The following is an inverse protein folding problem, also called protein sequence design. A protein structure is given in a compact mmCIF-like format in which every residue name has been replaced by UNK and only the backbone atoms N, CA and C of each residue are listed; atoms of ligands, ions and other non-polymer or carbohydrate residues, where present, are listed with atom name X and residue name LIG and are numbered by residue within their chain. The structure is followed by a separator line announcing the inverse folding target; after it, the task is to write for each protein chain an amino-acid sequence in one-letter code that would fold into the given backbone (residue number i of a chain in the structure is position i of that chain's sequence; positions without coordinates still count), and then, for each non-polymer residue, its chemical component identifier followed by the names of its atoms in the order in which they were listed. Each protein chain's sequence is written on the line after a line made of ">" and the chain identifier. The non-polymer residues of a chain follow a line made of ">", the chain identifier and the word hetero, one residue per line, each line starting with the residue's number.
data_IF_278527515722
#
_entry.id   IF_278527515722
#
_cell.length_a   1.000
_cell.length_b   1.000
_cell.length_c   1.000
_cell.angle_alpha   90.00
_cell.angle_beta   90.00
_cell.angle_gamma   90.00
#
_symmetry.space_group_name_H-M   'P 1'
#
loop_
_entity.id
_entity.type
_entity.pdbx_description
1 polymer ?
2 polymer ?
3 polymer ?
4 polymer ?
5 non-polymer ?
6 non-polymer ?
7 non-polymer ?
8 water ?
#
loop_
_entity_poly.entity_id
_entity_poly.type
_entity_poly.pdbx_seq_one_letter_code
_entity_poly.pdbx_strand_id
3 'polydeoxyribonucleotide' '(DT)(DC)(DA)(DG)(DA)(DC)(DT)(DT)(DG)(DT)(DC)(DC)(DA)(DC)(DA)(DG)(DG)(DA)(DG)(DT)(DC)(DA)(DG)(DA)' ?
4 'polydeoxyribonucleotide' '(DT)(DC)(DT)(DG)(DA)(DC)(DT)(DC)(DC)(DT)(DG)(DT)(DG)(DG)(DA)(DC)(DA)(DA)(DG)(DT)(DC)(DT)(DG)(DA)' ?
#
# COMPACT_ATOMS: atom_id res chain seq x y z
N UNK A 1 11.34 19.65 -16.47
CA UNK A 1 11.72 18.25 -16.27
C UNK A 1 12.63 18.07 -15.06
N UNK A 2 12.02 17.66 -13.94
CA UNK A 2 12.77 17.39 -12.73
C UNK A 2 13.18 15.92 -12.66
N UNK A 3 14.33 15.63 -12.07
CA UNK A 3 14.77 14.26 -11.92
C UNK A 3 14.76 13.83 -10.45
N UNK A 4 14.06 12.74 -10.17
CA UNK A 4 13.83 12.31 -8.80
C UNK A 4 14.89 11.34 -8.30
N UNK A 5 15.21 11.43 -7.01
CA UNK A 5 16.13 10.52 -6.36
C UNK A 5 15.63 9.08 -6.43
N UNK A 6 16.55 8.14 -6.64
CA UNK A 6 16.19 6.74 -6.86
C UNK A 6 15.56 6.08 -5.63
N UNK A 7 16.06 6.42 -4.45
CA UNK A 7 15.52 5.84 -3.22
C UNK A 7 14.10 6.33 -2.95
N UNK A 8 13.85 7.59 -3.29
CA UNK A 8 12.52 8.16 -3.20
C UNK A 8 11.57 7.41 -4.13
N UNK A 9 12.02 7.18 -5.36
CA UNK A 9 11.22 6.49 -6.36
C UNK A 9 10.98 5.02 -6.01
N UNK A 10 11.93 4.40 -5.31
CA UNK A 10 11.78 3.01 -4.90
C UNK A 10 10.74 2.84 -3.80
N UNK A 11 10.80 3.71 -2.79
CA UNK A 11 9.80 3.70 -1.73
C UNK A 11 8.43 4.05 -2.30
N UNK A 12 8.39 5.08 -3.12
CA UNK A 12 7.14 5.59 -3.69
C UNK A 12 6.45 4.53 -4.55
N UNK A 13 7.22 3.81 -5.35
CA UNK A 13 6.68 2.74 -6.18
C UNK A 13 5.98 1.69 -5.32
N UNK A 14 6.57 1.39 -4.17
CA UNK A 14 5.99 0.45 -3.24
C UNK A 14 4.67 0.94 -2.69
N UNK A 15 4.64 2.22 -2.31
CA UNK A 15 3.44 2.81 -1.72
C UNK A 15 2.35 3.00 -2.77
N UNK A 16 2.77 3.20 -4.03
CA UNK A 16 1.83 3.34 -5.13
C UNK A 16 1.20 1.99 -5.49
N UNK A 17 2.02 0.96 -5.56
CA UNK A 17 1.52 -0.38 -5.82
C UNK A 17 0.52 -0.83 -4.75
N UNK A 18 0.61 -0.24 -3.57
CA UNK A 18 -0.22 -0.63 -2.44
C UNK A 18 -1.47 0.23 -2.24
N UNK A 19 -1.27 1.52 -1.96
CA UNK A 19 -2.37 2.45 -1.73
C UNK A 19 -2.65 3.42 -2.88
N UNK A 20 -1.91 3.27 -3.97
CA UNK A 20 -2.02 4.19 -5.09
C UNK A 20 -2.90 3.70 -6.22
N UNK A 21 -3.11 4.54 -7.23
CA UNK A 21 -3.94 4.17 -8.37
C UNK A 21 -3.55 4.91 -9.66
N UNK A 22 -3.48 4.17 -10.75
CA UNK A 22 -3.21 4.75 -12.06
C UNK A 22 -4.46 4.62 -12.93
N UNK A 23 -5.13 5.74 -13.16
CA UNK A 23 -6.47 5.74 -13.73
C UNK A 23 -6.56 6.38 -15.10
N UNK A 24 -7.20 5.68 -16.03
CA UNK A 24 -7.47 6.23 -17.35
C UNK A 24 -8.97 6.26 -17.60
N UNK A 25 -9.49 7.42 -17.97
CA UNK A 25 -10.93 7.58 -18.15
C UNK A 25 -11.31 8.14 -19.52
N UNK A 26 -12.46 7.72 -20.02
CA UNK A 26 -13.04 8.28 -21.23
C UNK A 26 -14.27 9.06 -20.84
N UNK A 27 -14.20 10.38 -20.92
CA UNK A 27 -15.30 11.23 -20.47
C UNK A 27 -16.08 11.82 -21.64
N UNK A 28 -17.43 11.80 -21.54
CA UNK A 28 -18.30 12.36 -22.57
C UNK A 28 -18.13 13.88 -22.68
N UNK A 29 -18.12 14.39 -23.89
CA UNK A 29 -17.95 15.81 -24.12
C UNK A 29 -18.56 16.26 -25.45
N UNK A 30 -19.68 16.96 -25.37
CA UNK A 30 -20.43 17.36 -26.56
C UNK A 30 -19.71 18.39 -27.42
N UNK A 31 -18.67 19.02 -26.87
CA UNK A 31 -17.96 20.08 -27.58
C UNK A 31 -16.75 19.56 -28.35
N UNK A 32 -16.34 18.33 -28.07
CA UNK A 32 -15.15 17.76 -28.70
C UNK A 32 -15.51 16.99 -29.98
N UNK A 33 -14.52 16.80 -30.83
CA UNK A 33 -14.70 16.16 -32.13
C UNK A 33 -15.43 14.82 -32.08
N UNK A 34 -14.96 13.92 -31.22
CA UNK A 34 -15.49 12.56 -31.17
C UNK A 34 -16.40 12.33 -29.97
N UNK A 35 -16.96 13.44 -29.44
CA UNK A 35 -17.91 13.40 -28.33
C UNK A 35 -17.34 12.83 -27.03
N UNK A 36 -16.05 12.51 -27.02
CA UNK A 36 -15.40 11.98 -25.83
C UNK A 36 -13.97 12.48 -25.65
N UNK A 37 -13.60 12.73 -24.40
CA UNK A 37 -12.26 13.19 -24.06
C UNK A 37 -11.58 12.19 -23.14
N UNK A 38 -10.25 12.24 -23.09
CA UNK A 38 -9.50 11.35 -22.22
C UNK A 38 -8.94 12.09 -21.02
N UNK A 39 -8.97 11.43 -19.86
CA UNK A 39 -8.34 11.96 -18.67
C UNK A 39 -7.50 10.90 -17.98
N UNK A 40 -6.22 11.20 -17.79
CA UNK A 40 -5.30 10.30 -17.11
C UNK A 40 -5.02 10.85 -15.72
N UNK A 41 -4.99 9.96 -14.73
CA UNK A 41 -4.80 10.40 -13.34
C UNK A 41 -3.92 9.47 -12.52
N UNK A 42 -2.90 10.04 -11.91
CA UNK A 42 -2.12 9.34 -10.89
C UNK A 42 -2.71 9.69 -9.53
N UNK A 43 -3.03 8.67 -8.74
CA UNK A 43 -3.78 8.85 -7.50
C UNK A 43 -3.12 8.12 -6.35
N UNK A 44 -2.96 8.82 -5.23
CA UNK A 44 -2.55 8.19 -3.99
C UNK A 44 -3.56 8.51 -2.89
N UNK A 45 -4.18 7.48 -2.34
CA UNK A 45 -5.24 7.65 -1.36
C UNK A 45 -4.77 7.29 0.04
N UNK A 46 -5.22 8.07 1.02
CA UNK A 46 -4.89 7.80 2.41
C UNK A 46 -5.90 8.49 3.34
N UNK A 47 -6.05 7.94 4.53
CA UNK A 47 -6.95 8.51 5.54
C UNK A 47 -6.53 9.94 5.87
N UNK A 48 -7.52 10.78 6.14
CA UNK A 48 -7.27 12.22 6.35
C UNK A 48 -6.35 12.48 7.54
N UNK A 49 -6.37 11.62 8.54
CA UNK A 49 -5.49 11.76 9.69
C UNK A 49 -4.02 11.57 9.30
N UNK A 50 -3.79 11.17 8.05
CA UNK A 50 -2.43 11.06 7.53
C UNK A 50 -2.27 11.91 6.26
N UNK A 51 -3.04 12.99 6.17
CA UNK A 51 -2.97 13.89 5.03
C UNK A 51 -1.58 14.52 4.89
N UNK A 52 -0.92 14.69 6.03
CA UNK A 52 0.43 15.27 6.06
C UNK A 52 1.39 14.48 5.20
N UNK A 53 1.19 13.17 5.16
CA UNK A 53 2.01 12.28 4.33
C UNK A 53 1.79 12.63 2.87
N UNK A 54 0.55 12.90 2.51
CA UNK A 54 0.20 13.32 1.15
C UNK A 54 0.71 14.74 0.88
N UNK A 55 0.72 15.57 1.92
CA UNK A 55 1.22 16.94 1.79
C UNK A 55 2.70 16.94 1.44
N UNK A 56 3.45 16.06 2.09
CA UNK A 56 4.88 15.90 1.81
C UNK A 56 5.08 15.41 0.38
N UNK A 57 4.15 14.60 -0.10
CA UNK A 57 4.24 14.04 -1.44
C UNK A 57 4.13 15.13 -2.51
N UNK A 58 3.33 16.15 -2.22
CA UNK A 58 3.20 17.30 -3.11
C UNK A 58 4.53 18.03 -3.22
N UNK A 59 5.13 18.31 -2.07
CA UNK A 59 6.41 19.00 -1.99
C UNK A 59 7.51 18.22 -2.71
N UNK A 60 7.54 16.91 -2.48
CA UNK A 60 8.59 16.07 -3.06
C UNK A 60 8.45 15.88 -4.57
N UNK A 61 7.22 15.67 -5.03
CA UNK A 61 6.96 15.52 -6.45
C UNK A 61 7.06 16.89 -7.14
N UNK A 62 6.64 17.94 -6.43
CA UNK A 62 6.76 19.29 -6.93
C UNK A 62 5.60 19.71 -7.81
N UNK A 63 4.57 18.87 -7.87
CA UNK A 63 3.40 19.15 -8.67
C UNK A 63 2.24 18.27 -8.18
N UNK A 64 1.02 18.64 -8.52
CA UNK A 64 -0.16 17.92 -8.07
C UNK A 64 -0.83 18.63 -6.91
N UNK A 65 -1.85 18.00 -6.35
CA UNK A 65 -2.63 18.61 -5.27
C UNK A 65 -3.20 17.56 -4.34
N UNK A 66 -3.62 18.00 -3.15
CA UNK A 66 -4.30 17.12 -2.21
C UNK A 66 -5.73 17.58 -1.99
N UNK A 67 -6.67 16.66 -2.16
CA UNK A 67 -8.09 16.97 -1.95
C UNK A 67 -8.66 16.07 -0.87
N UNK A 68 -9.62 16.60 -0.11
CA UNK A 68 -10.28 15.83 0.94
C UNK A 68 -11.73 15.54 0.57
N UNK A 69 -12.23 14.41 1.06
CA UNK A 69 -13.62 14.02 0.85
C UNK A 69 -14.01 12.95 1.84
N UNK A 70 -14.76 13.35 2.87
CA UNK A 70 -15.09 12.44 3.95
C UNK A 70 -13.93 12.34 4.92
N UNK A 71 -13.64 11.12 5.38
CA UNK A 71 -12.52 10.90 6.27
C UNK A 71 -11.32 10.39 5.48
N UNK A 72 -11.28 10.73 4.19
CA UNK A 72 -10.27 10.21 3.28
C UNK A 72 -9.71 11.32 2.39
N UNK A 73 -8.39 11.35 2.26
CA UNK A 73 -7.72 12.34 1.41
C UNK A 73 -7.04 11.69 0.22
N UNK A 74 -6.71 12.51 -0.79
CA UNK A 74 -6.10 12.01 -2.02
C UNK A 74 -5.07 12.97 -2.58
N UNK A 75 -3.91 12.44 -2.95
CA UNK A 75 -3.00 13.18 -3.82
C UNK A 75 -3.36 12.83 -5.25
N UNK A 76 -3.48 13.83 -6.11
CA UNK A 76 -3.77 13.58 -7.51
C UNK A 76 -2.97 14.44 -8.47
N UNK A 77 -2.69 13.87 -9.63
CA UNK A 77 -1.94 14.54 -10.68
C UNK A 77 -2.50 14.13 -12.03
N UNK A 78 -3.04 15.10 -12.77
CA UNK A 78 -3.63 14.81 -14.07
C UNK A 78 -2.97 15.59 -15.20
N UNK A 79 -2.20 16.61 -14.83
CA UNK A 79 -1.50 17.44 -15.82
C UNK A 79 -0.57 16.57 -16.66
N UNK A 80 -0.89 16.46 -17.94
CA UNK A 80 -0.27 15.51 -18.85
C UNK A 80 1.27 15.52 -18.88
N UNK A 81 1.86 16.69 -19.10
CA UNK A 81 3.31 16.78 -19.23
C UNK A 81 4.09 16.39 -17.96
N UNK A 82 3.72 16.93 -16.80
CA UNK A 82 4.43 16.46 -15.60
C UNK A 82 4.08 15.02 -15.26
N UNK A 83 2.90 14.57 -15.65
CA UNK A 83 2.48 13.19 -15.41
C UNK A 83 3.35 12.23 -16.21
N UNK A 84 3.60 12.58 -17.47
CA UNK A 84 4.43 11.78 -18.35
C UNK A 84 5.85 11.66 -17.79
N UNK A 85 6.41 12.79 -17.37
CA UNK A 85 7.76 12.81 -16.81
C UNK A 85 7.85 12.06 -15.49
N UNK A 86 6.80 12.17 -14.68
CA UNK A 86 6.76 11.49 -13.39
C UNK A 86 6.64 9.98 -13.57
N UNK A 87 5.70 9.56 -14.39
CA UNK A 87 5.47 8.13 -14.62
C UNK A 87 6.63 7.48 -15.37
N UNK A 88 7.36 8.25 -16.15
CA UNK A 88 8.52 7.75 -16.88
C UNK A 88 9.61 7.31 -15.91
N UNK A 89 9.77 8.07 -14.83
CA UNK A 89 10.79 7.77 -13.82
C UNK A 89 10.34 6.73 -12.81
N UNK A 90 9.04 6.70 -12.52
CA UNK A 90 8.50 5.77 -11.53
C UNK A 90 8.33 4.37 -12.11
N UNK A 91 8.02 4.30 -13.40
CA UNK A 91 7.72 3.05 -14.10
C UNK A 91 8.65 1.85 -13.86
N UNK A 92 9.99 2.04 -13.95
CA UNK A 92 10.85 0.85 -13.86
C UNK A 92 10.83 0.19 -12.48
N UNK A 93 10.33 0.91 -11.47
CA UNK A 93 10.33 0.41 -10.12
C UNK A 93 8.98 -0.19 -9.71
N UNK A 94 7.96 0.06 -10.52
CA UNK A 94 6.63 -0.46 -10.25
C UNK A 94 6.55 -1.95 -10.55
N UNK A 95 5.74 -2.66 -9.76
CA UNK A 95 5.57 -4.09 -9.95
C UNK A 95 4.13 -4.45 -10.27
N UNK A 96 3.20 -3.93 -9.46
CA UNK A 96 1.79 -4.25 -9.65
C UNK A 96 1.11 -3.35 -10.67
N UNK A 97 1.65 -2.15 -10.86
CA UNK A 97 1.02 -1.18 -11.75
C UNK A 97 1.96 -0.70 -12.85
N UNK A 98 2.96 -1.51 -13.15
CA UNK A 98 3.93 -1.17 -14.18
C UNK A 98 3.28 -1.11 -15.55
N UNK A 99 2.38 -2.06 -15.82
CA UNK A 99 1.67 -2.09 -17.10
C UNK A 99 0.75 -0.89 -17.29
N UNK A 100 0.03 -0.52 -16.23
CA UNK A 100 -0.85 0.64 -16.26
C UNK A 100 -0.05 1.90 -16.60
N UNK A 101 1.10 2.04 -15.95
CA UNK A 101 1.98 3.19 -16.17
C UNK A 101 2.44 3.25 -17.63
N UNK A 102 2.82 2.12 -18.18
CA UNK A 102 3.28 2.05 -19.56
C UNK A 102 2.17 2.37 -20.56
N UNK A 103 0.96 1.96 -20.24
CA UNK A 103 -0.19 2.24 -21.08
C UNK A 103 -0.52 3.73 -21.06
N UNK A 104 -0.44 4.34 -19.88
CA UNK A 104 -0.67 5.78 -19.76
C UNK A 104 0.38 6.55 -20.55
N UNK A 105 1.64 6.14 -20.41
CA UNK A 105 2.73 6.76 -21.16
C UNK A 105 2.48 6.63 -22.65
N UNK A 106 1.98 5.47 -23.06
CA UNK A 106 1.69 5.20 -24.47
C UNK A 106 0.54 6.07 -24.97
N UNK A 107 -0.50 6.20 -24.15
CA UNK A 107 -1.66 7.02 -24.47
C UNK A 107 -1.26 8.49 -24.65
N UNK A 108 -0.47 8.99 -23.71
CA UNK A 108 0.01 10.38 -23.75
C UNK A 108 0.78 10.65 -25.05
N UNK A 109 1.65 9.72 -25.40
CA UNK A 109 2.50 9.88 -26.58
C UNK A 109 1.74 9.76 -27.89
N UNK A 110 0.54 9.21 -27.84
CA UNK A 110 -0.28 9.04 -29.04
C UNK A 110 -1.48 9.98 -29.03
N UNK A 111 -1.53 10.86 -28.06
CA UNK A 111 -2.62 11.82 -27.94
C UNK A 111 -2.77 12.77 -29.14
N UNK A 112 -1.65 13.34 -29.65
CA UNK A 112 -1.81 14.20 -30.83
C UNK A 112 -2.32 13.45 -32.06
N UNK A 113 -1.88 12.21 -32.23
CA UNK A 113 -2.32 11.41 -33.37
C UNK A 113 -3.70 10.82 -33.13
N UNK A 114 -4.16 10.88 -31.89
CA UNK A 114 -5.47 10.36 -31.54
C UNK A 114 -6.58 11.31 -31.93
N UNK A 115 -6.24 12.60 -32.02
CA UNK A 115 -7.21 13.63 -32.37
C UNK A 115 -7.29 13.82 -33.87
N UNK A 116 -7.12 12.73 -34.62
CA UNK A 116 -7.10 12.81 -36.07
C UNK A 116 -8.14 11.89 -36.72
N UNK A 117 -7.98 10.59 -36.52
CA UNK A 117 -8.93 9.62 -37.08
C UNK A 117 -9.72 8.92 -35.97
N UNK A 118 -11.03 8.72 -36.21
CA UNK A 118 -11.91 8.04 -35.27
C UNK A 118 -11.41 6.65 -34.92
N UNK A 119 -10.91 5.93 -35.91
CA UNK A 119 -10.40 4.58 -35.71
C UNK A 119 -9.19 4.58 -34.79
N UNK A 120 -8.30 5.55 -34.99
CA UNK A 120 -7.12 5.69 -34.14
C UNK A 120 -7.53 6.08 -32.72
N UNK A 121 -8.55 6.93 -32.62
CA UNK A 121 -9.07 7.34 -31.32
C UNK A 121 -9.69 6.16 -30.59
N UNK A 122 -10.39 5.30 -31.33
CA UNK A 122 -10.94 4.08 -30.76
C UNK A 122 -9.83 3.16 -30.27
N UNK A 123 -8.73 3.14 -31.01
CA UNK A 123 -7.57 2.32 -30.64
C UNK A 123 -6.99 2.80 -29.32
N UNK A 124 -6.96 4.11 -29.13
CA UNK A 124 -6.45 4.68 -27.88
C UNK A 124 -7.42 4.41 -26.75
N UNK A 125 -8.71 4.49 -27.05
CA UNK A 125 -9.74 4.15 -26.07
C UNK A 125 -9.67 2.67 -25.69
N UNK A 126 -9.21 1.86 -26.64
CA UNK A 126 -8.98 0.44 -26.38
C UNK A 126 -7.88 0.26 -25.34
N UNK A 127 -6.86 1.12 -25.42
CA UNK A 127 -5.77 1.09 -24.45
C UNK A 127 -6.28 1.48 -23.06
N UNK A 128 -7.30 2.35 -23.05
CA UNK A 128 -7.92 2.77 -21.79
C UNK A 128 -8.66 1.60 -21.14
N UNK A 129 -9.24 0.73 -21.97
CA UNK A 129 -9.89 -0.47 -21.49
C UNK A 129 -8.89 -1.37 -20.75
N UNK A 130 -7.71 -1.53 -21.34
CA UNK A 130 -6.67 -2.40 -20.79
C UNK A 130 -6.27 -1.98 -19.38
N UNK A 131 -6.14 -0.66 -19.17
CA UNK A 131 -5.80 -0.13 -17.86
C UNK A 131 -6.87 -0.47 -16.83
N UNK A 132 -8.12 -0.26 -17.21
CA UNK A 132 -9.25 -0.58 -16.36
C UNK A 132 -9.31 -2.07 -16.08
N UNK A 133 -8.96 -2.87 -17.08
CA UNK A 133 -8.93 -4.33 -16.93
C UNK A 133 -7.84 -4.74 -15.94
N UNK A 134 -6.73 -4.03 -15.97
CA UNK A 134 -5.63 -4.29 -15.05
C UNK A 134 -5.97 -3.85 -13.63
N UNK A 135 -6.69 -2.75 -13.50
CA UNK A 135 -7.15 -2.29 -12.19
C UNK A 135 -8.28 -3.18 -11.66
N UNK A 136 -8.63 -2.97 -10.40
CA UNK A 136 -9.79 -3.65 -9.82
C UNK A 136 -11.05 -2.81 -10.08
N UNK A 137 -11.39 -2.67 -11.36
CA UNK A 137 -12.50 -1.82 -11.77
C UNK A 137 -13.85 -2.39 -11.34
N UNK A 138 -14.70 -1.54 -10.78
CA UNK A 138 -15.99 -1.98 -10.28
C UNK A 138 -17.13 -1.01 -10.58
N UNK A 139 -16.79 0.24 -10.89
CA UNK A 139 -17.81 1.26 -11.14
C UNK A 139 -17.64 1.95 -12.49
N UNK A 140 -17.12 1.23 -13.47
CA UNK A 140 -16.82 1.81 -14.78
C UNK A 140 -18.05 1.85 -15.68
N UNK A 141 -18.23 2.96 -16.39
CA UNK A 141 -19.38 3.13 -17.27
C UNK A 141 -18.97 3.31 -18.72
N UNK A 142 -18.32 4.43 -19.02
CA UNK A 142 -17.94 4.75 -20.39
C UNK A 142 -16.70 3.99 -20.83
N UNK A 143 -16.84 3.17 -21.87
CA UNK A 143 -15.74 2.39 -22.40
C UNK A 143 -15.52 2.70 -23.87
N UNK A 144 -14.67 1.93 -24.53
CA UNK A 144 -14.41 2.12 -25.95
C UNK A 144 -15.65 1.80 -26.77
N UNK A 145 -16.42 0.81 -26.32
CA UNK A 145 -17.66 0.45 -26.99
C UNK A 145 -18.68 1.58 -26.93
N UNK A 146 -18.64 2.34 -25.84
CA UNK A 146 -19.50 3.51 -25.69
C UNK A 146 -19.18 4.52 -26.79
N UNK A 147 -17.89 4.65 -27.08
CA UNK A 147 -17.42 5.55 -28.13
C UNK A 147 -17.80 5.02 -29.51
N UNK A 148 -17.65 3.71 -29.70
CA UNK A 148 -18.00 3.07 -30.97
C UNK A 148 -19.45 3.32 -31.34
N UNK A 149 -20.33 3.20 -30.36
CA UNK A 149 -21.76 3.42 -30.58
C UNK A 149 -22.03 4.86 -31.01
N UNK A 150 -21.46 5.81 -30.27
CA UNK A 150 -21.64 7.23 -30.56
C UNK A 150 -21.03 7.58 -31.92
N UNK A 151 -19.87 7.03 -32.21
CA UNK A 151 -19.21 7.25 -33.49
C UNK A 151 -20.07 6.77 -34.66
N UNK A 152 -20.84 5.71 -34.44
CA UNK A 152 -21.78 5.23 -35.44
C UNK A 152 -22.97 6.18 -35.54
N UNK A 153 -22.73 7.34 -36.15
CA UNK A 153 -23.75 8.37 -36.27
C UNK A 153 -23.42 9.32 -37.42
N UNK B 1 21.48 -15.23 10.20
CA UNK B 1 20.81 -13.96 9.94
C UNK B 1 20.91 -13.54 8.48
N UNK B 2 19.76 -13.41 7.83
CA UNK B 2 19.71 -13.04 6.42
C UNK B 2 19.91 -11.54 6.23
N UNK B 3 20.74 -11.18 5.25
CA UNK B 3 20.93 -9.80 4.87
C UNK B 3 20.12 -9.50 3.61
N UNK B 4 19.33 -8.44 3.64
CA UNK B 4 18.47 -8.11 2.52
C UNK B 4 19.01 -6.93 1.71
N UNK B 5 18.83 -7.00 0.39
CA UNK B 5 19.25 -5.92 -0.50
C UNK B 5 18.50 -4.63 -0.19
N UNK B 6 19.19 -3.51 -0.33
CA UNK B 6 18.64 -2.21 0.03
C UNK B 6 17.45 -1.80 -0.83
N UNK B 7 17.58 -1.97 -2.14
CA UNK B 7 16.52 -1.59 -3.06
C UNK B 7 15.26 -2.43 -2.83
N UNK B 8 15.45 -3.66 -2.39
CA UNK B 8 14.34 -4.53 -2.01
C UNK B 8 13.66 -4.00 -0.76
N UNK B 9 14.45 -3.59 0.22
CA UNK B 9 13.91 -3.05 1.47
C UNK B 9 13.19 -1.72 1.26
N UNK B 10 13.70 -0.90 0.35
CA UNK B 10 13.10 0.40 0.07
C UNK B 10 11.73 0.29 -0.57
N UNK B 11 11.60 -0.58 -1.58
CA UNK B 11 10.31 -0.82 -2.21
C UNK B 11 9.34 -1.45 -1.23
N UNK B 12 9.81 -2.47 -0.52
CA UNK B 12 8.97 -3.23 0.40
C UNK B 12 8.42 -2.35 1.51
N UNK B 13 9.25 -1.41 1.99
CA UNK B 13 8.84 -0.49 3.03
C UNK B 13 7.64 0.33 2.59
N UNK B 14 7.69 0.82 1.36
CA UNK B 14 6.59 1.58 0.79
C UNK B 14 5.34 0.74 0.66
N UNK B 15 5.51 -0.50 0.25
CA UNK B 15 4.38 -1.42 0.08
C UNK B 15 3.80 -1.83 1.42
N UNK B 16 4.65 -1.94 2.44
CA UNK B 16 4.20 -2.28 3.79
C UNK B 16 3.45 -1.10 4.42
N UNK B 17 3.98 0.10 4.25
CA UNK B 17 3.31 1.31 4.75
C UNK B 17 1.92 1.46 4.14
N UNK B 18 1.73 0.88 2.96
CA UNK B 18 0.46 0.95 2.25
C UNK B 18 -0.50 -0.19 2.51
N UNK B 19 -0.13 -1.39 2.07
CA UNK B 19 -0.98 -2.57 2.20
C UNK B 19 -0.56 -3.52 3.33
N UNK B 20 0.41 -3.11 4.14
CA UNK B 20 0.93 -3.98 5.17
C UNK B 20 0.40 -3.70 6.56
N UNK B 21 0.80 -4.51 7.53
CA UNK B 21 0.35 -4.35 8.91
C UNK B 21 1.35 -4.92 9.91
N UNK B 22 1.67 -4.13 10.94
CA UNK B 22 2.54 -4.60 12.01
C UNK B 22 1.72 -4.74 13.29
N UNK B 23 1.50 -5.99 13.69
CA UNK B 23 0.50 -6.30 14.72
C UNK B 23 1.10 -6.86 16.01
N UNK B 24 0.67 -6.31 17.14
CA UNK B 24 1.05 -6.82 18.44
C UNK B 24 -0.21 -7.19 19.21
N UNK B 25 -0.32 -8.45 19.61
CA UNK B 25 -1.52 -8.94 20.27
C UNK B 25 -1.25 -9.54 21.65
N UNK B 26 -2.25 -9.49 22.51
CA UNK B 26 -2.23 -10.19 23.78
C UNK B 26 -3.34 -11.23 23.73
N UNK B 27 -2.98 -12.49 23.60
CA UNK B 27 -3.96 -13.55 23.43
C UNK B 27 -4.22 -14.32 24.71
N UNK B 28 -5.48 -14.75 24.91
CA UNK B 28 -5.84 -15.61 26.04
C UNK B 28 -5.12 -16.94 25.95
N UNK B 29 -4.47 -17.34 27.03
CA UNK B 29 -3.74 -18.61 27.06
C UNK B 29 -3.92 -19.32 28.39
N UNK B 30 -4.97 -20.14 28.48
CA UNK B 30 -5.29 -20.85 29.72
C UNK B 30 -4.11 -21.70 30.18
N UNK B 31 -3.54 -22.48 29.27
CA UNK B 31 -2.34 -23.24 29.57
C UNK B 31 -1.12 -22.32 29.55
N UNK B 32 -1.12 -21.33 30.44
CA UNK B 32 -0.08 -20.33 30.46
C UNK B 32 0.29 -19.85 31.85
N UNK B 33 1.44 -19.19 31.94
CA UNK B 33 1.96 -18.69 33.20
C UNK B 33 1.07 -17.57 33.76
N UNK B 34 0.89 -16.53 32.97
CA UNK B 34 0.05 -15.39 33.36
C UNK B 34 -1.29 -15.42 32.63
N UNK B 35 -1.67 -16.60 32.16
CA UNK B 35 -2.94 -16.80 31.45
C UNK B 35 -3.03 -16.02 30.14
N UNK B 36 -1.91 -15.46 29.70
CA UNK B 36 -1.86 -14.74 28.44
C UNK B 36 -0.60 -15.08 27.65
N UNK B 37 -0.66 -14.82 26.35
CA UNK B 37 0.42 -15.19 25.44
C UNK B 37 0.62 -14.10 24.41
N UNK B 38 1.80 -13.48 24.41
CA UNK B 38 2.09 -12.42 23.46
C UNK B 38 2.28 -12.95 22.04
N UNK B 39 1.83 -12.17 21.06
CA UNK B 39 1.94 -12.57 19.66
C UNK B 39 2.28 -11.37 18.79
N UNK B 40 3.37 -11.49 18.04
CA UNK B 40 3.81 -10.42 17.16
C UNK B 40 3.71 -10.89 15.71
N UNK B 41 3.07 -10.09 14.87
CA UNK B 41 2.84 -10.49 13.49
C UNK B 41 3.14 -9.38 12.48
N UNK B 42 3.98 -9.70 11.50
CA UNK B 42 4.16 -8.87 10.33
C UNK B 42 3.29 -9.44 9.23
N UNK B 43 2.55 -8.59 8.54
CA UNK B 43 1.52 -9.07 7.62
C UNK B 43 1.36 -8.18 6.39
N UNK B 44 1.30 -8.82 5.23
CA UNK B 44 1.01 -8.13 3.98
C UNK B 44 -0.24 -8.72 3.35
N UNK B 45 -1.25 -7.88 3.16
CA UNK B 45 -2.54 -8.32 2.64
C UNK B 45 -2.65 -7.98 1.16
N UNK B 46 -3.20 -8.91 0.38
CA UNK B 46 -3.45 -8.67 -1.03
C UNK B 46 -4.53 -9.61 -1.57
N UNK B 47 -5.32 -9.10 -2.52
CA UNK B 47 -6.34 -9.88 -3.20
C UNK B 47 -5.75 -11.17 -3.75
N UNK B 48 -6.48 -12.27 -3.57
CA UNK B 48 -6.00 -13.61 -3.94
C UNK B 48 -5.58 -13.70 -5.41
N UNK B 49 -6.21 -12.88 -6.24
CA UNK B 49 -5.83 -12.74 -7.65
C UNK B 49 -4.32 -12.46 -7.79
N UNK B 50 -3.77 -11.74 -6.81
CA UNK B 50 -2.36 -11.41 -6.82
C UNK B 50 -1.59 -12.15 -5.73
N UNK B 51 -2.01 -13.38 -5.44
CA UNK B 51 -1.35 -14.19 -4.41
C UNK B 51 0.11 -14.48 -4.78
N UNK B 52 0.39 -14.54 -6.08
CA UNK B 52 1.73 -14.79 -6.57
C UNK B 52 2.72 -13.77 -6.02
N UNK B 53 2.25 -12.55 -5.83
CA UNK B 53 3.07 -11.46 -5.31
C UNK B 53 3.47 -11.73 -3.86
N UNK B 54 2.54 -12.30 -3.09
CA UNK B 54 2.80 -12.65 -1.70
C UNK B 54 3.65 -13.90 -1.59
N UNK B 55 3.45 -14.82 -2.53
CA UNK B 55 4.23 -16.06 -2.57
C UNK B 55 5.71 -15.74 -2.77
N UNK B 56 5.99 -14.75 -3.61
CA UNK B 56 7.36 -14.29 -3.84
C UNK B 56 7.99 -13.77 -2.55
N UNK B 57 7.20 -13.12 -1.72
CA UNK B 57 7.68 -12.57 -0.45
C UNK B 57 8.27 -13.66 0.46
N UNK B 58 7.65 -14.84 0.43
CA UNK B 58 8.12 -15.97 1.22
C UNK B 58 9.54 -16.35 0.82
N UNK B 59 9.80 -16.36 -0.48
CA UNK B 59 11.11 -16.73 -1.00
C UNK B 59 12.12 -15.61 -0.80
N UNK B 60 11.67 -14.36 -0.95
CA UNK B 60 12.57 -13.22 -0.83
C UNK B 60 12.95 -12.92 0.62
N UNK B 61 12.00 -13.06 1.52
CA UNK B 61 12.27 -12.87 2.94
C UNK B 61 12.92 -14.13 3.51
N UNK B 62 12.56 -15.28 2.96
CA UNK B 62 13.16 -16.54 3.36
C UNK B 62 12.35 -17.28 4.40
N UNK B 63 11.36 -16.60 4.96
CA UNK B 63 10.48 -17.18 5.97
C UNK B 63 9.06 -16.68 5.78
N UNK B 64 8.13 -17.21 6.56
CA UNK B 64 6.75 -16.79 6.50
C UNK B 64 5.87 -17.72 5.67
N UNK B 65 4.57 -17.40 5.63
CA UNK B 65 3.60 -18.22 4.92
C UNK B 65 2.54 -17.37 4.25
N UNK B 66 1.83 -17.97 3.29
CA UNK B 66 0.71 -17.30 2.64
C UNK B 66 -0.58 -18.10 2.85
N UNK B 67 -1.60 -17.42 3.38
CA UNK B 67 -2.89 -18.06 3.64
C UNK B 67 -4.01 -17.33 2.92
N UNK B 68 -5.04 -18.08 2.54
CA UNK B 68 -6.21 -17.49 1.90
C UNK B 68 -7.33 -17.28 2.90
N UNK B 69 -8.14 -16.25 2.66
CA UNK B 69 -9.26 -15.93 3.53
C UNK B 69 -10.30 -15.10 2.77
N UNK B 70 -11.27 -15.79 2.18
CA UNK B 70 -12.28 -15.14 1.37
C UNK B 70 -11.78 -14.89 -0.04
N UNK B 71 -11.76 -13.62 -0.44
CA UNK B 71 -11.24 -13.24 -1.75
C UNK B 71 -9.87 -12.60 -1.59
N UNK B 72 -9.28 -12.79 -0.41
CA UNK B 72 -8.07 -12.08 -0.02
C UNK B 72 -7.02 -13.03 0.54
N UNK B 73 -5.75 -12.76 0.21
CA UNK B 73 -4.65 -13.53 0.76
C UNK B 73 -3.75 -12.67 1.64
N UNK B 74 -2.99 -13.31 2.52
CA UNK B 74 -2.08 -12.62 3.41
C UNK B 74 -0.73 -13.30 3.52
N UNK B 75 0.35 -12.51 3.47
CA UNK B 75 1.65 -13.01 3.87
C UNK B 75 1.74 -12.85 5.38
N UNK B 76 2.38 -13.82 6.03
CA UNK B 76 2.30 -13.94 7.48
C UNK B 76 3.65 -14.35 8.08
N UNK B 77 4.17 -13.55 9.00
CA UNK B 77 5.42 -13.88 9.69
C UNK B 77 5.31 -13.55 11.18
N UNK B 78 5.43 -14.56 12.02
CA UNK B 78 5.30 -14.37 13.47
C UNK B 78 6.45 -14.97 14.25
N UNK B 79 7.22 -15.85 13.62
CA UNK B 79 8.38 -16.47 14.26
C UNK B 79 9.35 -15.38 14.70
N UNK B 80 9.59 -15.31 16.01
CA UNK B 80 10.27 -14.16 16.62
C UNK B 80 11.67 -13.84 16.07
N UNK B 81 12.54 -14.83 15.96
CA UNK B 81 13.92 -14.57 15.52
C UNK B 81 14.05 -13.98 14.11
N UNK B 82 13.43 -14.63 13.10
CA UNK B 82 13.52 -14.01 11.77
C UNK B 82 12.70 -12.73 11.66
N UNK B 83 11.66 -12.60 12.49
CA UNK B 83 10.86 -11.39 12.50
C UNK B 83 11.69 -10.21 12.98
N UNK B 84 12.42 -10.43 14.06
CA UNK B 84 13.31 -9.40 14.61
C UNK B 84 14.40 -9.04 13.61
N UNK B 85 14.91 -10.04 12.91
CA UNK B 85 15.94 -9.83 11.89
C UNK B 85 15.40 -9.01 10.72
N UNK B 86 14.19 -9.34 10.28
CA UNK B 86 13.57 -8.67 9.15
C UNK B 86 13.20 -7.22 9.47
N UNK B 87 12.54 -7.03 10.61
CA UNK B 87 12.07 -5.70 11.01
C UNK B 87 13.21 -4.73 11.30
N UNK B 88 14.32 -5.25 11.80
CA UNK B 88 15.49 -4.43 12.08
C UNK B 88 16.00 -3.76 10.81
N UNK B 89 16.08 -4.54 9.73
CA UNK B 89 16.58 -4.03 8.46
C UNK B 89 15.54 -3.19 7.72
N UNK B 90 14.27 -3.47 7.94
CA UNK B 90 13.19 -2.77 7.26
C UNK B 90 12.90 -1.42 7.90
N UNK B 91 12.99 -1.39 9.22
CA UNK B 91 12.67 -0.19 10.02
C UNK B 91 13.23 1.16 9.54
N UNK B 92 14.52 1.22 9.12
CA UNK B 92 15.03 2.53 8.68
C UNK B 92 14.32 3.10 7.46
N UNK B 93 13.56 2.27 6.76
CA UNK B 93 12.93 2.70 5.51
C UNK B 93 11.42 2.90 5.61
N UNK B 94 10.85 2.48 6.74
CA UNK B 94 9.42 2.70 6.98
C UNK B 94 9.15 4.16 7.30
N UNK B 95 8.00 4.66 6.85
CA UNK B 95 7.62 6.04 7.13
C UNK B 95 6.38 6.12 8.01
N UNK B 96 5.36 5.33 7.68
CA UNK B 96 4.12 5.35 8.42
C UNK B 96 4.12 4.40 9.61
N UNK B 97 4.86 3.31 9.49
CA UNK B 97 4.82 2.25 10.49
C UNK B 97 6.15 2.02 11.19
N UNK B 98 7.02 3.01 11.16
CA UNK B 98 8.34 2.89 11.76
C UNK B 98 8.27 2.70 13.27
N UNK B 99 7.38 3.44 13.92
CA UNK B 99 7.25 3.37 15.37
C UNK B 99 6.66 2.03 15.84
N UNK B 100 5.70 1.51 15.07
CA UNK B 100 5.16 0.18 15.35
C UNK B 100 6.26 -0.86 15.24
N UNK B 101 7.11 -0.70 14.23
CA UNK B 101 8.22 -1.63 14.01
C UNK B 101 9.19 -1.59 15.17
N UNK B 102 9.56 -0.40 15.61
CA UNK B 102 10.48 -0.23 16.71
C UNK B 102 9.93 -0.76 18.03
N UNK B 103 8.62 -0.60 18.23
CA UNK B 103 7.96 -1.09 19.42
C UNK B 103 7.96 -2.62 19.45
N UNK B 104 7.72 -3.23 18.30
CA UNK B 104 7.73 -4.69 18.20
C UNK B 104 9.11 -5.24 18.52
N UNK B 105 10.14 -4.62 17.95
CA UNK B 105 11.52 -5.01 18.22
C UNK B 105 11.82 -4.92 19.71
N UNK B 106 11.35 -3.84 20.33
CA UNK B 106 11.55 -3.60 21.75
C UNK B 106 10.85 -4.68 22.57
N UNK B 107 9.64 -5.04 22.15
CA UNK B 107 8.88 -6.10 22.80
C UNK B 107 9.61 -7.43 22.67
N UNK B 108 10.11 -7.69 21.45
CA UNK B 108 10.84 -8.92 21.17
C UNK B 108 12.10 -9.05 22.01
N UNK B 109 12.83 -7.94 22.14
CA UNK B 109 14.09 -7.93 22.88
C UNK B 109 13.88 -8.11 24.38
N UNK B 110 12.93 -7.37 24.94
CA UNK B 110 12.66 -7.44 26.37
C UNK B 110 11.58 -8.47 26.66
N UNK B 111 11.48 -9.48 25.79
CA UNK B 111 10.46 -10.52 25.93
C UNK B 111 10.74 -11.55 27.03
N UNK B 112 11.96 -12.10 27.10
CA UNK B 112 12.20 -13.07 28.17
C UNK B 112 12.19 -12.43 29.56
N UNK B 113 12.66 -11.20 29.67
CA UNK B 113 12.67 -10.51 30.96
C UNK B 113 11.25 -10.20 31.43
N UNK B 114 10.32 -10.15 30.46
CA UNK B 114 8.93 -9.88 30.78
C UNK B 114 8.24 -11.13 31.32
N UNK B 115 8.84 -12.29 31.05
CA UNK B 115 8.28 -13.55 31.51
C UNK B 115 8.85 -13.93 32.88
N UNK B 116 9.05 -12.91 33.70
CA UNK B 116 9.52 -13.09 35.07
C UNK B 116 8.49 -12.50 36.03
N UNK B 117 8.61 -11.19 36.27
CA UNK B 117 7.67 -10.49 37.14
C UNK B 117 6.41 -10.10 36.39
N UNK B 118 5.26 -10.23 37.05
CA UNK B 118 3.97 -9.84 36.48
C UNK B 118 3.92 -8.35 36.12
N UNK B 119 4.70 -7.54 36.82
CA UNK B 119 4.75 -6.12 36.56
C UNK B 119 5.45 -5.80 35.24
N UNK B 120 6.53 -6.53 34.95
CA UNK B 120 7.27 -6.31 33.72
C UNK B 120 6.47 -6.80 32.51
N UNK B 121 5.79 -7.92 32.68
CA UNK B 121 4.91 -8.45 31.63
C UNK B 121 3.83 -7.43 31.29
N UNK B 122 3.33 -6.76 32.31
CA UNK B 122 2.28 -5.76 32.12
C UNK B 122 2.83 -4.49 31.48
N UNK B 123 4.09 -4.18 31.75
CA UNK B 123 4.73 -3.01 31.17
C UNK B 123 4.87 -3.17 29.66
N UNK B 124 5.12 -4.40 29.23
CA UNK B 124 5.25 -4.71 27.81
C UNK B 124 3.87 -4.75 27.16
N UNK B 125 2.86 -5.11 27.95
CA UNK B 125 1.48 -5.11 27.46
C UNK B 125 1.03 -3.68 27.13
N UNK B 126 1.65 -2.71 27.78
CA UNK B 126 1.36 -1.30 27.49
C UNK B 126 2.04 -0.89 26.19
N UNK B 127 3.18 -1.53 25.90
CA UNK B 127 3.88 -1.31 24.64
C UNK B 127 3.03 -1.87 23.51
N UNK B 128 2.33 -2.96 23.79
CA UNK B 128 1.41 -3.56 22.83
C UNK B 128 0.23 -2.63 22.55
N UNK B 129 -0.26 -1.99 23.61
CA UNK B 129 -1.34 -1.01 23.50
C UNK B 129 -0.96 0.11 22.54
N UNK B 130 0.28 0.57 22.65
CA UNK B 130 0.76 1.68 21.83
C UNK B 130 0.78 1.34 20.35
N UNK B 131 1.11 0.08 20.04
CA UNK B 131 1.12 -0.38 18.66
C UNK B 131 -0.29 -0.33 18.08
N UNK B 132 -1.24 -0.84 18.86
CA UNK B 132 -2.65 -0.82 18.46
C UNK B 132 -3.14 0.62 18.31
N UNK B 133 -2.63 1.50 19.16
CA UNK B 133 -2.98 2.92 19.11
C UNK B 133 -2.50 3.52 17.79
N UNK B 134 -1.25 3.24 17.45
CA UNK B 134 -0.66 3.74 16.21
C UNK B 134 -1.37 3.20 14.97
N UNK B 135 -1.80 1.94 15.03
CA UNK B 135 -2.57 1.36 13.94
C UNK B 135 -3.98 1.93 13.90
N UNK B 136 -4.74 1.52 12.89
CA UNK B 136 -6.15 1.87 12.81
C UNK B 136 -6.99 0.76 13.47
N UNK B 137 -6.81 0.60 14.78
CA UNK B 137 -7.47 -0.48 15.52
C UNK B 137 -8.98 -0.28 15.57
N UNK B 138 -9.72 -1.37 15.35
CA UNK B 138 -11.18 -1.30 15.30
C UNK B 138 -11.89 -2.44 16.03
N UNK B 139 -11.22 -3.58 16.14
CA UNK B 139 -11.84 -4.75 16.77
C UNK B 139 -10.99 -5.36 17.88
N UNK B 140 -10.32 -4.50 18.65
CA UNK B 140 -9.47 -4.99 19.74
C UNK B 140 -10.28 -5.31 20.99
N UNK B 141 -9.94 -6.43 21.63
CA UNK B 141 -10.65 -6.86 22.82
C UNK B 141 -9.74 -6.95 24.05
N UNK B 142 -8.62 -7.63 23.88
CA UNK B 142 -7.71 -7.88 25.00
C UNK B 142 -6.60 -6.82 25.07
N UNK B 143 -6.59 -6.06 26.16
CA UNK B 143 -5.61 -5.01 26.36
C UNK B 143 -4.83 -5.26 27.63
N UNK B 144 -4.02 -4.28 28.03
CA UNK B 144 -3.23 -4.39 29.25
C UNK B 144 -4.13 -4.38 30.48
N UNK B 145 -5.23 -3.62 30.41
CA UNK B 145 -6.17 -3.56 31.51
C UNK B 145 -7.00 -4.82 31.60
N UNK B 146 -6.99 -5.62 30.53
CA UNK B 146 -7.62 -6.93 30.54
C UNK B 146 -6.71 -7.90 31.29
N UNK B 147 -5.41 -7.74 31.07
CA UNK B 147 -4.41 -8.55 31.76
C UNK B 147 -4.44 -8.23 33.26
N UNK B 148 -4.43 -6.94 33.57
CA UNK B 148 -4.45 -6.48 34.96
C UNK B 148 -5.66 -6.99 35.72
N UNK B 149 -6.78 -7.09 35.03
CA UNK B 149 -8.02 -7.59 35.63
C UNK B 149 -7.88 -9.04 36.07
N UNK B 150 -7.19 -9.85 35.27
CA UNK B 150 -6.96 -11.24 35.58
C UNK B 150 -5.71 -11.38 36.44
N UNK B 151 -4.96 -10.28 36.56
CA UNK B 151 -3.74 -10.27 37.36
C UNK B 151 -3.99 -9.82 38.79
N UNK B 152 -4.76 -8.76 38.96
CA UNK B 152 -5.06 -8.24 40.29
C UNK B 152 -6.09 -9.09 41.02
N UNK B 153 -6.70 -10.02 40.29
CA UNK B 153 -7.70 -10.90 40.88
C UNK B 153 -7.04 -12.07 41.60
N UNK B 154 -6.09 -12.71 40.95
CA UNK B 154 -5.38 -13.85 41.54
C UNK B 154 -4.53 -13.42 42.73
#
# INVERSE_FOLDING_TARGET
>A
NTKYNKEFLLYLAGFVDSDGSIIAQIKPNQSVKFKHRLQLTFDVTQKTQRRWFLDKLVDEIGVGYVADSGSVSKYRLSEIKPLHNFLTQLQPFLKLKQKQANLVLKIIEQLPSAKESPDKFLEVCTWVDQIAALNDSKTRKTTSETVRAVLDS
>B
NTKYNKEFLLYLAGFVDGDGSIIAQIKPNQSGKFKHKLSLTFKVTQKTQRRWFLDKLVDEIGVGYVYDSGSVSNYYLSEIKPLHNFLTQLQPFLKLKQKQANLVLKIIEQLPSAKESPDKFLEVCTWVDQVAALNDSKTRKTTSETVRAVLDSL
#
